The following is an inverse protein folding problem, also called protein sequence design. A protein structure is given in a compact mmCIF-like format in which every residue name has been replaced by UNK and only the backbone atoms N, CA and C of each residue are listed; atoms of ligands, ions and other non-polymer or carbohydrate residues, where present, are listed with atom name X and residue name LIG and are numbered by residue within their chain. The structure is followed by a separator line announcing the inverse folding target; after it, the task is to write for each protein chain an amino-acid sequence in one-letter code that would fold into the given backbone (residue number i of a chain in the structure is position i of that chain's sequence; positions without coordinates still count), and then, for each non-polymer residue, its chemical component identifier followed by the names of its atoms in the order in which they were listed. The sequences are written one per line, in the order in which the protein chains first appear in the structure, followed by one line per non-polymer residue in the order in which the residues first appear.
data_IF_281886434085
#
_entry.id   IF_281886434085
#
_cell.length_a   1.000
_cell.length_b   1.000
_cell.length_c   1.000
_cell.angle_alpha   90.00
_cell.angle_beta   90.00
_cell.angle_gamma   90.00
#
_symmetry.space_group_name_H-M   'P 1'
#
loop_
_entity.id
_entity.type
_entity.pdbx_description
1 polymer ?
#
# COMPACT_ATOMS: atom_id res chain seq x y z
N UNK A 1 1.08 -0.34 22.93
CA UNK A 1 1.54 0.13 21.69
C UNK A 1 3.16 0.54 21.53
N UNK A 2 3.99 0.28 21.25
CA UNK A 2 5.37 0.79 21.35
C UNK A 2 6.41 1.55 20.34
N UNK A 3 6.57 2.44 20.41
CA UNK A 3 7.32 3.43 20.07
C UNK A 3 8.58 3.57 19.36
N UNK A 4 8.86 3.56 18.25
CA UNK A 4 10.13 3.05 17.80
C UNK A 4 10.69 4.03 16.98
N UNK A 5 12.30 4.52 17.48
CA UNK A 5 12.70 5.46 16.40
C UNK A 5 13.67 4.84 15.49
N UNK A 6 13.64 5.19 14.12
CA UNK A 6 15.34 4.15 13.51
C UNK A 6 15.32 5.80 12.29
N UNK A 7 16.33 5.77 12.36
CA UNK A 7 17.44 6.49 11.15
C UNK A 7 16.48 6.30 9.98
N UNK A 8 16.80 8.06 9.44
CA UNK A 8 16.05 8.62 8.03
C UNK A 8 16.76 7.58 7.36
N UNK A 9 18.10 7.55 7.20
CA UNK A 9 19.59 7.14 6.07
C UNK A 9 19.28 5.85 5.96
N UNK A 10 19.27 5.45 5.38
CA UNK A 10 18.40 3.41 5.25
C UNK A 10 19.28 2.63 3.93
N UNK A 11 19.97 2.09 4.09
CA UNK A 11 20.46 0.85 3.38
C UNK A 11 19.46 0.50 2.06
N UNK A 12 20.48 0.30 1.02
CA UNK A 12 20.16 -0.01 -0.04
C UNK A 12 19.16 -1.11 0.33
N UNK A 13 19.52 -2.29 0.64
CA UNK A 13 19.41 -3.50 0.14
C UNK A 13 17.91 -3.62 1.21
N UNK A 14 17.67 -2.74 2.55
CA UNK A 14 16.62 -2.78 2.89
C UNK A 14 15.30 -2.52 1.74
N UNK A 15 15.42 -1.14 1.18
CA UNK A 15 14.40 -0.81 0.34
C UNK A 15 14.27 -1.46 -1.46
N UNK A 16 15.01 -2.27 -1.28
CA UNK A 16 15.59 -3.17 -2.13
C UNK A 16 14.60 -4.60 -1.95
N UNK A 17 15.08 -4.83 -0.90
CA UNK A 17 13.72 -6.35 -0.12
C UNK A 17 12.66 -5.62 0.08
N UNK A 18 12.16 -4.54 0.20
CA UNK A 18 10.98 -4.33 0.42
C UNK A 18 10.59 -4.25 -0.60
N UNK A 19 10.89 -3.79 -2.19
CA UNK A 19 10.40 -3.44 -3.16
C UNK A 19 10.65 -2.03 -3.56
N UNK A 20 10.39 -1.09 -2.93
CA UNK A 20 10.71 0.26 -3.08
C UNK A 20 11.50 0.99 -4.08
N UNK A 21 12.79 0.32 -3.87
CA UNK A 21 13.91 0.60 -4.89
C UNK A 21 13.58 0.32 -6.54
N UNK A 22 12.69 -1.06 -6.60
CA UNK A 22 12.38 -1.35 -7.86
C UNK A 22 11.09 -0.66 -8.48
N UNK A 23 10.28 0.09 -7.67
CA UNK A 23 8.48 -0.32 -8.12
C UNK A 23 7.82 1.06 -7.48
N UNK A 24 8.93 1.70 -6.64
CA UNK A 24 8.31 2.85 -6.08
C UNK A 24 8.70 4.31 -7.01
N UNK A 25 7.51 4.16 -7.98
CA UNK A 25 7.80 4.84 -8.96
C UNK A 25 6.26 5.67 -9.54
N UNK A 26 6.20 6.87 -10.11
CA UNK A 26 5.68 7.85 -10.40
C UNK A 26 5.71 7.99 -12.22
N UNK A 27 4.79 8.17 -13.11
CA UNK A 27 4.74 8.45 -14.32
C UNK A 27 5.40 10.15 -14.45
N UNK A 28 6.34 10.60 -15.02
CA UNK A 28 6.49 11.35 -15.92
C UNK A 28 6.77 11.83 -17.13
N UNK A 29 6.21 13.38 -17.67
CA UNK A 29 6.50 13.63 -19.02
C UNK A 29 7.31 14.65 -18.97
N UNK A 30 8.28 14.87 -20.54
CA UNK A 30 9.15 16.08 -20.74
C UNK A 30 8.16 17.09 -21.23
N UNK A 31 8.03 18.49 -21.07
CA UNK A 31 7.97 19.31 -22.44
C UNK A 31 9.03 19.50 -22.93
N UNK A 32 8.77 19.47 -24.78
CA UNK A 32 10.51 19.42 -25.25
C UNK A 32 10.93 20.82 -26.15
N UNK A 33 9.55 21.79 -25.40
CA UNK A 33 9.95 23.13 -25.72
C UNK A 33 10.64 23.88 -24.65
N UNK A 34 9.93 23.74 -23.28
CA UNK A 34 10.63 24.19 -22.11
C UNK A 34 11.99 23.53 -21.54
N UNK A 35 11.57 22.47 -21.08
CA UNK A 35 12.07 21.66 -20.47
C UNK A 35 11.09 20.91 -18.75
N UNK A 36 10.38 21.68 -18.61
CA UNK A 36 9.29 21.13 -17.52
C UNK A 36 8.92 19.90 -17.64
N UNK A 37 9.44 19.13 -16.48
CA UNK A 37 8.80 17.64 -16.32
C UNK A 37 7.47 18.07 -15.29
N UNK A 38 6.93 17.01 -16.16
CA UNK A 38 5.29 16.97 -15.28
C UNK A 38 4.72 15.66 -15.06
N UNK A 39 4.05 15.60 -13.98
CA UNK A 39 3.97 14.01 -14.02
C UNK A 39 2.19 13.84 -14.45
N UNK A 40 2.32 12.85 -15.83
CA UNK A 40 1.45 12.18 -16.46
C UNK A 40 0.06 12.35 -16.12
N UNK A 41 -0.16 11.50 -14.93
CA UNK A 41 -1.65 11.05 -14.57
C UNK A 41 -2.35 12.87 -14.24
N UNK A 42 -1.44 13.74 -13.29
CA UNK A 42 -2.12 14.91 -13.55
C UNK A 42 -1.92 15.90 -14.51
N UNK A 43 -1.65 15.45 -15.71
CA UNK A 43 -1.34 16.54 -16.67
C UNK A 43 -2.93 15.94 -17.40
N UNK A 44 -2.72 14.60 -17.34
CA UNK A 44 -4.04 14.20 -18.33
C UNK A 44 -5.63 14.49 -17.24
N UNK A 45 -5.48 14.51 -15.81
CA UNK A 45 -6.49 14.84 -15.16
C UNK A 45 -6.51 16.72 -15.30
N UNK A 46 -5.71 17.40 -15.42
CA UNK A 46 -5.85 18.94 -15.42
C UNK A 46 -6.35 19.08 -16.78
N UNK A 47 -6.42 18.48 -17.79
CA UNK A 47 -6.87 19.27 -19.07
C UNK A 47 -8.40 18.52 -19.42
N UNK A 48 -8.53 17.29 -18.67
CA UNK A 48 -9.68 16.76 -18.57
C UNK A 48 -10.58 17.64 -17.71
N UNK A 49 -10.51 17.57 -16.88
CA UNK A 49 -11.17 18.68 -15.78
C UNK A 49 -11.51 19.85 -16.61
N UNK A 50 -10.24 20.74 -17.02
CA UNK A 50 -10.56 21.69 -17.87
C UNK A 50 -11.57 21.56 -18.95
N UNK A 51 -11.40 20.64 -19.78
CA UNK A 51 -12.72 20.40 -20.75
C UNK A 51 -13.65 20.26 -20.13
N UNK A 52 -14.32 19.31 -19.20
CA UNK A 52 -15.55 19.53 -19.00
C UNK A 52 -15.69 20.94 -18.11
N UNK A 53 -15.22 21.70 -18.01
CA UNK A 53 -15.33 22.83 -17.39
C UNK A 53 -15.72 23.51 -18.81
N UNK A 54 -15.13 23.77 -19.14
CA UNK A 54 -15.77 24.55 -20.71
C UNK A 54 -17.00 24.04 -21.25
N UNK A 55 -17.22 22.67 -21.27
CA UNK A 55 -18.65 22.11 -21.38
C UNK A 55 -19.37 22.90 -20.60
N UNK A 56 -19.31 22.67 -18.88
CA UNK A 56 -20.52 22.99 -17.83
C UNK A 56 -20.79 24.39 -18.80
N UNK A 57 -19.79 25.20 -18.50
CA UNK A 57 -19.95 26.37 -19.24
C UNK A 57 -20.80 27.31 -20.07
N UNK A 58 -20.37 26.79 -21.55
CA UNK A 58 -21.16 26.24 -22.69
C UNK A 58 -22.24 25.99 -22.48
N UNK A 59 -22.71 25.00 -21.51
CA UNK A 59 -24.27 24.51 -21.67
C UNK A 59 -25.07 25.80 -20.65
N UNK A 60 -24.60 26.69 -20.06
CA UNK A 60 -24.90 27.48 -18.89
C UNK A 60 -25.23 27.52 -17.80
N UNK A 61 -24.28 26.46 -16.96
CA UNK A 61 -23.59 25.92 -15.84
C UNK A 61 -23.24 26.89 -14.77
N UNK A 62 -23.49 27.81 -14.04
CA UNK A 62 -22.52 28.44 -13.26
C UNK A 62 -21.97 27.26 -12.67
N UNK A 63 -20.48 27.66 -12.83
CA UNK A 63 -19.44 26.86 -12.31
C UNK A 63 -19.30 27.85 -10.99
N UNK A 64 -19.34 27.03 -9.62
CA UNK A 64 -18.55 28.19 -9.15
C UNK A 64 -16.85 27.92 -9.15
N UNK A 65 -16.38 29.49 -9.44
CA UNK A 65 -14.82 29.44 -9.62
C UNK A 65 -13.99 29.39 -7.63
N UNK A 66 -13.64 28.15 -7.55
CA UNK A 66 -12.88 28.05 -6.72
C UNK A 66 -11.58 28.84 -6.95
N UNK A 67 -11.40 29.28 -5.06
CA UNK A 67 -10.45 30.32 -4.66
C UNK A 67 -9.50 30.27 -5.78
N UNK A 68 -9.05 30.51 -6.99
CA UNK A 68 -7.44 30.48 -7.33
C UNK A 68 -6.30 30.61 -6.43
N UNK A 69 -5.42 30.28 -6.14
CA UNK A 69 -4.45 31.05 -5.93
C UNK A 69 -3.85 32.27 -6.87
N UNK A 70 -3.50 33.71 -6.13
CA UNK A 70 -3.35 34.86 -6.32
C UNK A 70 -1.68 34.99 -7.42
N UNK A 71 -1.03 33.80 -7.55
CA UNK A 71 -0.04 33.64 -7.94
C UNK A 71 -0.20 32.79 -9.11
N UNK A 72 -1.00 31.90 -9.30
CA UNK A 72 -1.81 31.42 -10.62
C UNK A 72 -2.12 32.11 -11.78
N UNK A 73 -2.99 33.04 -11.36
CA UNK A 73 -3.38 34.96 -11.73
C UNK A 73 -2.17 34.62 -13.20
N UNK A 74 -1.35 35.01 -12.83
CA UNK A 74 0.08 35.46 -13.93
C UNK A 74 0.45 34.53 -14.93
N UNK A 75 0.31 33.23 -14.87
CA UNK A 75 0.09 32.53 -15.72
C UNK A 75 -1.54 31.90 -16.36
N UNK A 76 -2.28 32.53 -16.36
CA UNK A 76 -3.47 32.30 -16.99
C UNK A 76 -3.17 31.80 -18.41
N UNK A 77 -3.49 30.19 -18.35
CA UNK A 77 -3.25 29.57 -19.67
C UNK A 77 -4.95 30.19 -20.28
N UNK A 78 -4.49 30.63 -22.12
CA UNK A 78 -5.78 30.96 -22.60
C UNK A 78 -6.99 30.17 -21.92
N UNK A 79 -7.98 31.21 -21.54
CA UNK A 79 -9.34 30.01 -21.01
C UNK A 79 -9.79 29.12 -21.88
N UNK A 80 -9.91 28.21 -21.56
CA UNK A 80 -10.10 27.13 -22.29
C UNK A 80 -11.76 27.56 -23.18
N UNK A 81 -11.72 27.53 -24.54
CA UNK A 81 -12.66 27.96 -24.96
C UNK A 81 -13.55 27.20 -24.77
N UNK A 82 -14.90 27.97 -24.14
CA UNK A 82 -16.10 27.00 -23.84
C UNK A 82 -16.86 26.22 -24.81
N UNK A 83 -16.48 24.88 -25.20
CA UNK A 83 -16.90 23.96 -26.12
C UNK A 83 -17.99 23.50 -25.75
N UNK A 84 -18.95 22.75 -26.20
CA UNK A 84 -20.21 22.18 -26.29
C UNK A 84 -19.22 20.82 -26.27
N UNK A 85 -19.71 19.67 -25.39
CA UNK A 85 -18.97 18.52 -25.49
C UNK A 85 -20.14 17.35 -26.01
N UNK A 86 -19.76 16.48 -26.85
CA UNK A 86 -20.78 15.29 -26.60
C UNK A 86 -21.14 14.32 -25.52
N UNK A 87 -22.33 13.93 -25.46
CA UNK A 87 -22.19 13.44 -23.66
C UNK A 87 -21.80 12.48 -23.92
N UNK A 88 -21.69 11.77 -24.84
CA UNK A 88 -20.94 10.24 -25.10
C UNK A 88 -19.29 10.96 -24.40
N UNK A 89 -18.67 11.20 -24.81
CA UNK A 89 -17.53 12.12 -24.53
C UNK A 89 -17.19 13.00 -23.23
N UNK A 90 -18.43 13.39 -22.95
CA UNK A 90 -18.51 13.52 -21.14
C UNK A 90 -18.33 12.65 -20.19
N UNK A 91 -19.15 11.31 -20.58
CA UNK A 91 -18.96 10.16 -19.61
C UNK A 91 -17.72 9.55 -19.82
N UNK A 92 -17.30 10.08 -20.92
CA UNK A 92 -15.63 9.32 -21.24
C UNK A 92 -15.10 9.49 -20.29
N UNK A 93 -14.98 11.16 -20.09
CA UNK A 93 -13.93 11.77 -19.70
C UNK A 93 -13.85 11.73 -17.39
N UNK A 94 -15.24 11.89 -17.58
CA UNK A 94 -15.70 11.43 -16.00
C UNK A 94 -15.46 9.38 -16.09
N UNK A 95 -15.38 8.63 -16.23
CA UNK A 95 -14.87 7.12 -16.48
C UNK A 95 -13.23 7.04 -16.49
N UNK A 96 -12.87 7.80 -16.90
CA UNK A 96 -11.31 8.37 -17.38
C UNK A 96 -10.49 8.91 -15.80
N UNK A 97 -11.62 9.98 -15.70
CA UNK A 97 -10.93 10.72 -13.91
C UNK A 97 -11.07 9.84 -13.15
N UNK A 98 -12.07 8.82 -13.24
CA UNK A 98 -12.58 7.96 -12.03
C UNK A 98 -11.96 7.40 -11.62
N UNK A 99 -10.77 6.43 -12.72
CA UNK A 99 -9.60 5.69 -12.77
C UNK A 99 -8.31 6.09 -12.92
N UNK A 100 -8.22 7.72 -13.09
CA UNK A 100 -6.48 8.63 -13.60
C UNK A 100 -5.58 7.50 -12.86
N UNK A 101 -5.59 7.17 -11.27
CA UNK A 101 -4.83 6.37 -10.47
C UNK A 101 -4.45 5.18 -10.65
N UNK A 102 -5.42 4.60 -11.53
CA UNK A 102 -5.30 2.83 -12.47
C UNK A 102 -4.34 2.93 -13.64
N UNK A 103 -4.07 4.08 -13.98
CA UNK A 103 -3.89 4.30 -15.35
C UNK A 103 -1.86 3.57 -15.46
N UNK A 104 -1.08 3.31 -15.97
CA UNK A 104 0.16 3.13 -16.01
C UNK A 104 0.80 3.59 -17.21
N UNK A 105 2.42 3.94 -17.29
CA UNK A 105 2.51 4.93 -18.29
C UNK A 105 2.68 4.59 -19.71
N UNK A 106 2.18 3.57 -20.13
CA UNK A 106 1.60 3.56 -21.77
C UNK A 106 0.28 3.86 -22.18
N UNK A 107 -0.58 3.33 -21.21
CA UNK A 107 -2.02 3.75 -21.24
C UNK A 107 -2.02 5.23 -20.85
N UNK A 108 -1.62 6.19 -20.33
CA UNK A 108 -1.71 7.43 -20.23
C UNK A 108 -0.76 8.17 -20.92
N UNK A 109 -0.29 7.21 -21.78
CA UNK A 109 0.77 7.92 -23.02
C UNK A 109 -0.54 7.94 -24.19
N UNK A 110 -1.22 7.00 -24.02
CA UNK A 110 -2.14 6.48 -25.45
C UNK A 110 -3.62 7.56 -24.97
N UNK A 111 -4.27 7.66 -23.57
CA UNK A 111 -4.82 8.81 -23.30
C UNK A 111 -4.36 10.30 -23.88
N UNK A 112 -3.08 10.70 -23.68
CA UNK A 112 -2.59 12.09 -24.15
C UNK A 112 -2.66 11.95 -25.69
N UNK A 113 -2.37 10.41 -26.04
CA UNK A 113 -2.14 11.18 -27.96
C UNK A 113 -3.88 10.98 -27.99
N UNK A 114 -3.97 10.38 -28.05
CA UNK A 114 -6.01 9.50 -28.37
C UNK A 114 -7.16 10.98 -28.32
N UNK A 115 -5.92 12.06 -27.43
CA UNK A 115 -7.26 13.54 -27.25
C UNK A 115 -6.34 14.39 -27.47
N UNK A 116 -5.22 14.13 -28.21
CA UNK A 116 -4.34 15.35 -28.79
C UNK A 116 -3.82 16.75 -27.31
N UNK A 117 -3.32 16.12 -26.48
CA UNK A 117 -3.26 16.91 -24.96
C UNK A 117 -2.44 17.69 -24.97
N UNK A 118 -1.94 18.93 -24.95
CA UNK A 118 -0.90 19.92 -25.40
C UNK A 118 -0.82 20.15 -24.04
N UNK A 119 0.72 20.59 -23.57
CA UNK A 119 0.47 21.58 -22.26
C UNK A 119 0.33 22.85 -22.54
N UNK A 120 -0.69 23.24 -21.73
CA UNK A 120 -1.33 24.40 -21.94
C UNK A 120 -0.78 26.10 -22.18
N UNK A 121 0.97 25.85 -21.30
CA UNK A 121 1.45 26.51 -21.38
C UNK A 121 2.57 26.99 -22.85
N UNK A 122 2.81 26.11 -23.55
CA UNK A 122 3.33 26.16 -24.34
C UNK A 122 2.81 25.54 -25.81
N UNK A 123 1.72 25.04 -25.69
CA UNK A 123 1.08 24.28 -26.88
C UNK A 123 1.73 23.12 -27.53
N UNK A 124 2.86 22.77 -27.07
CA UNK A 124 3.05 21.22 -27.36
C UNK A 124 2.85 19.91 -27.00
N UNK A 125 2.67 18.78 -27.37
CA UNK A 125 2.78 17.80 -26.68
C UNK A 125 3.53 17.14 -25.89
N UNK A 126 3.42 16.81 -24.87
CA UNK A 126 4.34 16.10 -23.63
C UNK A 126 5.12 14.63 -24.84
N UNK A 127 6.35 15.00 -23.87
CA UNK A 127 6.96 13.08 -24.39
C UNK A 127 6.38 12.20 -23.86
N UNK A 128 6.47 10.75 -24.15
CA UNK A 128 5.72 9.86 -24.01
C UNK A 128 6.43 9.73 -22.16
N UNK A 129 5.28 9.18 -21.30
CA UNK A 129 5.32 8.90 -20.10
C UNK A 129 6.48 8.04 -19.66
N UNK A 130 7.75 8.37 -18.62
CA UNK A 130 8.50 7.38 -18.33
C UNK A 130 8.54 7.73 -16.87
N UNK A 131 9.01 5.68 -16.24
CA UNK A 131 8.88 6.04 -14.58
C UNK A 131 10.24 6.69 -14.21
N UNK A 132 10.29 7.27 -13.15
CA UNK A 132 10.61 7.88 -12.07
C UNK A 132 10.95 7.55 -10.77
N UNK A 133 11.66 7.53 -10.01
CA UNK A 133 11.94 6.51 -9.03
C UNK A 133 11.86 7.77 -8.06
N UNK A 134 10.94 7.56 -6.78
CA UNK A 134 10.71 8.45 -6.19
C UNK A 134 11.83 8.85 -4.73
N UNK A 135 12.89 7.88 -4.84
CA UNK A 135 13.28 7.79 -4.01
C UNK A 135 14.85 8.62 -3.91
N UNK A 136 15.30 9.16 -2.65
CA UNK A 136 16.16 9.85 -2.59
C UNK A 136 17.75 8.87 -2.49
N UNK A 137 18.46 8.82 -3.45
CA UNK A 137 19.76 8.09 -3.39
C UNK A 137 21.17 8.85 -2.80
N UNK A 138 21.55 7.91 -2.14
CA UNK A 138 22.80 8.39 -1.41
C UNK A 138 23.88 7.59 -1.41
N UNK A 139 24.91 8.18 -1.10
CA UNK A 139 26.10 7.13 -0.79
C UNK A 139 26.71 7.01 0.91
N UNK A 140 27.00 6.09 1.42
CA UNK A 140 27.24 5.97 2.57
C UNK A 140 28.47 5.57 3.16
N UNK A 141 28.98 6.10 4.30
CA UNK A 141 30.44 6.28 3.94
C UNK A 141 31.56 6.72 3.12
N UNK A 142 32.73 6.71 3.26
CA UNK A 142 34.01 7.39 2.73
C UNK A 142 34.07 6.76 1.09
N UNK A 143 34.15 5.66 1.27
CA UNK A 143 33.93 4.98 -0.11
C UNK A 143 33.36 5.15 -1.15
N UNK A 144 32.12 5.49 -0.88
CA UNK A 144 30.92 5.52 -1.72
C UNK A 144 30.16 4.30 -2.48
N UNK A 145 30.92 2.99 -1.94
CA UNK A 145 30.40 1.92 -2.23
C UNK A 145 29.16 1.44 -1.73
N UNK A 146 28.96 1.77 -0.62
CA UNK A 146 27.42 1.55 -0.17
C UNK A 146 26.42 2.43 -0.30
N UNK A 147 25.59 1.90 -1.41
CA UNK A 147 24.03 2.86 -1.34
C UNK A 147 23.27 2.99 -0.57
N UNK A 148 22.67 3.83 -0.05
CA UNK A 148 21.34 4.24 0.83
C UNK A 148 20.49 4.94 0.12
N UNK A 149 19.62 5.51 0.67
CA UNK A 149 18.15 5.79 0.28
C UNK A 149 17.89 6.82 2.15
N UNK A 150 17.32 8.24 1.19
CA UNK A 150 16.81 8.43 2.40
C UNK A 150 15.10 8.09 2.78
N UNK A 151 14.32 7.33 3.65
CA UNK A 151 13.53 6.56 3.62
C UNK A 151 12.11 7.04 3.06
N UNK A 152 11.05 6.16 2.54
CA UNK A 152 9.84 6.87 2.03
C UNK A 152 8.80 7.29 2.60
N UNK A 153 9.21 6.07 3.77
CA UNK A 153 8.45 5.72 4.81
C UNK A 153 8.86 5.10 6.05
N UNK A 154 8.16 4.88 7.52
CA UNK A 154 9.00 4.54 8.80
C UNK A 154 8.56 3.36 9.04
N UNK A 155 8.09 2.80 8.18
CA UNK A 155 7.68 1.21 8.67
C UNK A 155 8.58 0.24 8.63
N UNK A 156 10.20 0.18 7.73
CA UNK A 156 10.20 -0.65 6.95
C UNK A 156 11.51 -0.87 8.68
N UNK A 157 11.33 0.24 9.32
CA UNK A 157 12.70 0.41 10.41
C UNK A 157 11.95 -0.71 11.75
N UNK A 158 10.73 -0.70 11.40
CA UNK A 158 10.08 -1.21 12.32
C UNK A 158 9.97 -2.72 11.80
N UNK A 159 9.39 -3.10 11.16
CA UNK A 159 9.65 -4.16 10.59
C UNK A 159 11.27 -5.22 10.72
N UNK A 160 12.42 -4.49 10.56
CA UNK A 160 13.98 -4.92 10.64
C UNK A 160 13.74 -5.22 12.38
N UNK A 161 13.19 -4.64 13.53
CA UNK A 161 13.45 -4.30 14.37
C UNK A 161 11.94 -5.77 15.47
N UNK A 162 11.07 -6.00 14.68
CA UNK A 162 10.00 -7.05 14.83
C UNK A 162 10.53 -7.85 15.99
N UNK A 163 11.13 -8.73 15.98
CA UNK A 163 11.74 -9.80 16.95
C UNK A 163 12.10 -8.77 18.16
N UNK A 164 13.03 -7.56 18.16
CA UNK A 164 13.17 -7.32 19.23
C UNK A 164 11.80 -6.32 20.32
N UNK A 165 10.79 -6.03 19.07
CA UNK A 165 9.52 -5.34 19.65
C UNK A 165 8.87 -6.51 20.10
N UNK A 166 8.81 -7.76 19.74
CA UNK A 166 8.05 -9.07 20.60
C UNK A 166 8.66 -9.37 21.41
N UNK A 167 10.08 -9.40 21.47
CA UNK A 167 10.33 -9.51 22.83
C UNK A 167 10.09 -8.90 24.08
N UNK A 168 10.16 -7.47 23.82
CA UNK A 168 9.70 -6.42 24.77
C UNK A 168 8.79 -6.20 25.02
N UNK A 169 7.16 -7.06 24.20
CA UNK A 169 6.33 -7.02 24.21
C UNK A 169 5.60 -8.71 24.87
N UNK A 170 6.65 -9.08 25.37
CA UNK A 170 6.40 -10.57 26.09
C UNK A 170 6.18 -11.50 25.37
N UNK A 171 6.59 -11.87 24.06
CA UNK A 171 5.83 -12.87 22.41
C UNK A 171 4.51 -12.77 23.03
N UNK A 172 4.04 -11.65 23.51
CA UNK A 172 2.34 -11.23 23.42
C UNK A 172 1.90 -10.77 21.44
N UNK A 173 0.54 -11.41 21.26
CA UNK A 173 0.12 -10.45 20.38
C UNK A 173 -1.51 -10.73 20.28
N UNK A 174 -2.17 -9.66 19.73
CA UNK A 174 -1.62 -9.20 19.11
C UNK A 174 -1.03 -7.60 19.67
N UNK A 175 -0.04 -7.38 19.07
CA UNK A 175 0.42 -5.98 19.35
C UNK A 175 0.64 -4.70 17.92
N UNK A 176 1.30 -3.63 19.04
CA UNK A 176 1.42 -2.53 17.57
C UNK A 176 3.09 -1.77 17.90
N UNK A 177 3.38 -1.76 17.18
CA UNK A 177 5.05 -0.34 17.11
C UNK A 177 4.31 0.63 16.22
N UNK A 178 5.06 1.94 16.75
CA UNK A 178 4.58 3.20 16.12
C UNK A 178 5.61 4.08 15.79
N UNK A 179 5.81 4.53 14.88
CA UNK A 179 7.20 5.46 14.67
C UNK A 179 6.51 7.05 13.61
N UNK A 180 7.31 8.11 14.75
CA UNK A 180 6.71 9.78 14.15
C UNK A 180 8.29 10.12 13.64
N UNK A 181 8.06 10.72 12.75
CA UNK A 181 9.60 10.65 12.39
C UNK A 181 8.99 11.41 10.54
N UNK A 182 10.26 11.75 10.01
CA UNK A 182 10.71 12.53 8.81
C UNK A 182 10.57 11.27 7.73
N UNK A 183 10.11 11.24 6.68
CA UNK A 183 9.90 10.83 5.73
C UNK A 183 10.34 11.71 4.03
N UNK A 184 11.21 10.65 3.15
CA UNK A 184 11.51 11.65 2.15
C UNK A 184 10.84 11.18 0.44
N UNK A 185 10.17 11.84 -0.24
CA UNK A 185 9.87 11.05 -1.52
C UNK A 185 10.27 12.60 -2.70
N UNK A 186 11.33 12.02 -4.00
CA UNK A 186 11.62 13.01 -4.62
C UNK A 186 10.45 13.05 -5.73
N UNK A 187 9.46 13.88 -5.06
CA UNK A 187 8.16 14.60 -5.57
C UNK A 187 8.36 15.31 -6.77
N UNK A 188 7.93 14.45 -8.37
CA UNK A 188 8.40 15.12 -9.71
C UNK A 188 7.97 16.62 -9.36
N UNK A 189 7.06 17.34 -8.73
CA UNK A 189 6.06 18.57 -8.89
C UNK A 189 5.97 19.32 -7.38
N UNK A 190 6.71 19.49 -6.06
CA UNK A 190 6.18 19.92 -5.54
C UNK A 190 5.68 20.90 -5.40
N UNK A 191 4.10 21.28 -4.85
CA UNK A 191 3.45 22.61 -5.35
C UNK A 191 2.31 22.30 -3.51
N UNK A 192 1.73 23.35 -3.37
CA UNK A 192 0.62 23.47 -2.43
C UNK A 192 1.06 23.40 -1.17
N UNK A 193 1.90 24.24 -0.93
CA UNK A 193 2.59 24.16 0.52
C UNK A 193 2.81 22.78 1.31
N UNK A 194 2.27 22.82 2.41
CA UNK A 194 2.62 21.07 3.20
C UNK A 194 1.75 20.26 2.12
N UNK A 195 0.72 19.78 1.51
CA UNK A 195 -0.17 19.19 0.59
C UNK A 195 1.03 18.39 -0.11
N UNK A 196 2.40 18.94 -0.90
CA UNK A 196 2.90 18.16 -1.34
C UNK A 196 4.65 18.54 -1.50
N UNK A 197 4.93 18.39 -0.23
CA UNK A 197 6.56 18.27 -0.26
C UNK A 197 7.27 17.38 -0.54
N UNK A 198 8.96 17.32 -0.60
CA UNK A 198 9.81 16.36 -0.77
C UNK A 198 10.72 15.79 0.80
N UNK A 199 10.14 16.28 1.83
CA UNK A 199 10.40 15.90 3.44
C UNK A 199 9.03 16.18 4.23
N UNK A 200 8.61 15.29 4.72
CA UNK A 200 7.37 15.42 5.31
C UNK A 200 7.41 14.72 6.81
N UNK A 201 6.93 14.78 7.71
CA UNK A 201 6.53 14.49 9.27
C UNK A 201 5.02 13.24 8.62
N UNK A 202 5.50 12.14 9.17
CA UNK A 202 4.44 10.68 9.07
C UNK A 202 4.58 10.15 10.43
N UNK A 203 3.33 10.01 10.96
CA UNK A 203 3.27 8.91 11.72
C UNK A 203 2.83 7.23 11.44
N UNK A 204 3.72 6.35 11.63
CA UNK A 204 3.12 5.52 11.08
C UNK A 204 2.41 4.23 12.30
N UNK A 205 2.01 3.27 12.28
CA UNK A 205 1.72 2.42 13.21
C UNK A 205 1.67 0.84 12.60
N UNK A 206 2.31 0.16 12.98
CA UNK A 206 2.67 -1.27 12.47
C UNK A 206 1.84 -2.40 13.50
N UNK A 207 0.56 -2.62 13.45
CA UNK A 207 -0.23 -3.37 13.90
C UNK A 207 -0.01 -5.06 13.52
N UNK A 208 0.39 -5.48 14.14
CA UNK A 208 0.44 -6.94 14.39
C UNK A 208 -0.31 -8.25 14.63
N UNK A 209 -1.00 -8.67 13.73
CA UNK A 209 -2.07 -9.59 13.87
C UNK A 209 -1.89 -10.60 13.56
N UNK A 210 -2.27 -12.06 14.16
CA UNK A 210 -2.42 -13.28 13.83
C UNK A 210 -3.26 -13.30 12.75
N UNK A 211 -2.75 -14.09 11.57
CA UNK A 211 -3.30 -14.24 9.92
C UNK A 211 -5.16 -14.75 10.43
N UNK A 212 -4.83 -16.20 10.94
CA UNK A 212 -5.92 -16.99 11.30
C UNK A 212 -7.41 -16.14 11.97
N UNK A 213 -8.58 -16.52 11.71
CA UNK A 213 -9.25 -16.55 12.03
C UNK A 213 -10.19 -15.06 11.63
N UNK A 214 -9.91 -14.80 10.69
CA UNK A 214 -10.33 -13.68 9.74
C UNK A 214 -9.83 -12.17 10.39
N UNK A 215 -8.71 -11.71 10.82
CA UNK A 215 -7.92 -10.69 11.05
C UNK A 215 -8.80 -10.03 12.31
N UNK A 216 -9.63 -10.49 13.19
CA UNK A 216 -10.51 -10.28 14.06
C UNK A 216 -10.36 -8.88 15.13
N UNK A 217 -10.57 -8.11 15.47
CA UNK A 217 -10.22 -6.90 16.56
C UNK A 217 -10.89 -7.07 17.71
N UNK A 218 -10.48 -7.61 18.93
CA UNK A 218 -11.67 -7.68 20.04
C UNK A 218 -11.85 -6.07 20.91
N UNK A 219 -11.75 -4.98 20.27
CA UNK A 219 -12.21 -3.99 20.13
C UNK A 219 -13.11 -3.16 19.22
N UNK A 220 -13.36 -4.26 18.54
CA UNK A 220 -14.21 -3.99 16.84
C UNK A 220 -15.69 -3.18 17.21
N UNK A 221 -16.06 -3.65 18.14
CA UNK A 221 -17.44 -3.91 19.21
C UNK A 221 -17.58 -1.78 19.13
N UNK A 222 -16.48 -1.20 19.64
CA UNK A 222 -16.53 0.11 20.30
C UNK A 222 -16.92 1.15 18.79
N UNK A 223 -16.64 0.68 17.98
CA UNK A 223 -16.68 1.63 16.67
C UNK A 223 -17.42 0.57 15.63
N UNK A 224 -17.71 -0.10 15.99
CA UNK A 224 -18.72 -0.78 15.15
C UNK A 224 -19.78 -0.08 13.95
N UNK A 225 -20.50 0.61 14.79
CA UNK A 225 -21.97 1.61 14.86
C UNK A 225 -21.29 2.93 14.21
N UNK A 226 -19.99 3.26 14.10
CA UNK A 226 -19.11 4.61 13.10
C UNK A 226 -19.80 4.18 11.56
N UNK A 227 -20.29 5.70 11.34
CA UNK A 227 -20.63 5.47 9.95
C UNK A 227 -19.44 6.20 9.43
N UNK A 228 -19.44 5.48 8.05
CA UNK A 228 -17.68 6.11 6.99
C UNK A 228 -18.66 6.30 5.76
N UNK A 229 -17.75 7.51 5.16
CA UNK A 229 -18.29 8.08 4.04
C UNK A 229 -17.42 7.28 2.86
N UNK A 230 -17.66 5.99 2.46
CA UNK A 230 -16.93 5.42 1.66
C UNK A 230 -16.93 5.52 0.01
N UNK A 231 -16.05 5.86 -1.19
CA UNK A 231 -15.72 5.32 -1.95
C UNK A 231 -14.94 4.19 -2.41
N UNK A 232 -15.89 3.21 -2.81
CA UNK A 232 -15.20 1.78 -2.64
C UNK A 232 -14.76 1.57 -4.20
N UNK A 233 -14.06 0.64 -4.63
CA UNK A 233 -13.18 -0.15 -5.76
C UNK A 233 -14.21 -0.33 -7.14
N UNK A 234 -15.49 -0.89 -6.89
CA UNK A 234 -16.44 -1.01 -7.36
C UNK A 234 -17.16 0.53 -7.93
N UNK A 235 -17.24 1.27 -7.61
CA UNK A 235 -17.57 2.67 -7.68
C UNK A 235 -16.68 2.99 -8.72
N UNK A 236 -15.55 3.03 -8.14
CA UNK A 236 -14.36 4.09 -8.92
C UNK A 236 -14.48 2.92 -10.53
N UNK A 237 -14.46 1.71 -10.29
CA UNK A 237 -14.28 0.76 -11.63
C UNK A 237 -15.27 0.88 -12.88
N UNK A 238 -16.61 1.36 -12.31
CA UNK A 238 -17.99 1.81 -12.84
C UNK A 238 -17.52 2.78 -13.47
N UNK A 239 -16.69 3.75 -13.42
CA UNK A 239 -16.23 5.20 -13.88
C UNK A 239 -17.10 6.19 -12.95
N UNK A 240 -17.38 5.91 -11.90
CA UNK A 240 -18.41 6.68 -10.87
C UNK A 240 -17.57 6.70 -9.90
N UNK A 241 -18.33 8.22 -9.26
CA UNK A 241 -17.67 9.09 -8.07
C UNK A 241 -18.72 9.36 -6.43
N UNK A 242 -20.04 8.35 -6.85
CA UNK A 242 -20.55 8.54 -5.60
C UNK A 242 -20.08 8.17 -4.50
N UNK A 243 -20.09 8.20 -3.42
CA UNK A 243 -19.69 7.94 -2.12
C UNK A 243 -21.54 7.17 -0.85
N UNK A 244 -21.09 6.30 -0.46
CA UNK A 244 -22.35 5.51 0.15
C UNK A 244 -21.57 5.90 2.00
N UNK A 245 -22.66 6.44 2.77
CA UNK A 245 -22.45 6.57 4.03
C UNK A 245 -22.97 4.96 4.78
N UNK A 246 -21.87 4.20 5.16
CA UNK A 246 -22.46 2.90 5.55
C UNK A 246 -21.81 2.85 6.91
N UNK A 247 -22.57 2.00 7.91
CA UNK A 247 -21.62 1.52 9.30
C UNK A 247 -20.41 0.36 8.69
N UNK A 248 -19.33 0.58 9.63
CA UNK A 248 -18.07 -0.27 9.85
C UNK A 248 -18.60 -1.62 9.81
N UNK A 249 -19.35 -2.04 10.70
CA UNK A 249 -19.65 -3.71 10.89
C UNK A 249 -20.16 -4.01 9.74
N UNK A 250 -21.18 -3.24 8.75
CA UNK A 250 -21.61 -3.72 7.57
C UNK A 250 -21.02 -3.43 6.17
N UNK A 251 -19.92 -2.14 6.06
CA UNK A 251 -18.71 -2.83 5.37
C UNK A 251 -17.71 -4.17 5.33
N UNK A 252 -17.51 -4.35 6.73
CA UNK A 252 -16.75 -5.56 6.74
C UNK A 252 -17.57 -6.12 6.56
N UNK A 253 -18.63 -7.06 6.80
CA UNK A 253 -19.75 -7.84 6.78
C UNK A 253 -19.97 -8.36 4.94
N UNK A 254 -19.95 -7.16 4.19
CA UNK A 254 -20.40 -7.42 2.80
C UNK A 254 -19.05 -7.27 2.18
N UNK A 255 -17.99 -7.43 2.57
CA UNK A 255 -16.89 -7.46 2.20
C UNK A 255 -16.09 -6.64 1.54
N UNK A 256 -16.78 -4.89 1.79
CA UNK A 256 -15.96 -3.91 1.08
C UNK A 256 -15.19 -3.59 1.56
N UNK A 257 -14.76 -3.75 2.99
CA UNK A 257 -13.60 -3.56 3.70
C UNK A 257 -13.28 -4.90 4.67
N UNK A 258 -12.15 -5.57 3.45
CA UNK A 258 -11.39 -6.70 4.04
C UNK A 258 -11.68 -7.55 5.52
N UNK A 259 -11.56 -6.65 5.90
CA UNK A 259 -11.61 -7.40 7.33
C UNK A 259 -11.68 -6.56 8.86
N UNK A 260 -11.79 -7.00 9.76
CA UNK A 260 -12.34 -6.42 11.14
C UNK A 260 -11.13 -5.12 11.68
N UNK A 261 -9.98 -5.59 11.63
CA UNK A 261 -8.87 -5.07 12.43
C UNK A 261 -8.79 -3.58 11.25
N UNK A 262 -8.84 -3.57 9.79
CA UNK A 262 -8.87 -2.82 8.77
C UNK A 262 -9.96 -2.07 9.28
N UNK A 263 -11.02 -2.62 9.42
CA UNK A 263 -12.47 -1.73 9.58
C UNK A 263 -11.96 -1.24 11.38
N UNK A 264 -11.70 -1.53 11.50
CA UNK A 264 -11.34 -0.78 13.40
C UNK A 264 -10.21 0.16 13.17
N UNK A 265 -9.34 0.63 12.62
CA UNK A 265 -8.34 1.63 12.16
C UNK A 265 -9.14 2.39 11.86
N UNK A 266 -9.86 2.15 10.41
CA UNK A 266 -10.83 2.77 9.52
C UNK A 266 -11.47 3.94 10.24
N UNK A 267 -12.47 3.10 11.14
CA UNK A 267 -13.25 4.26 12.28
C UNK A 267 -12.35 4.89 13.39
N UNK A 268 -11.27 4.23 13.86
CA UNK A 268 -10.09 4.99 14.75
C UNK A 268 -9.73 6.57 14.02
N UNK A 269 -9.70 6.53 12.98
CA UNK A 269 -8.99 7.28 12.31
C UNK A 269 -9.46 8.72 11.66
N UNK A 270 -11.19 7.65 11.32
CA UNK A 270 -12.82 8.71 11.26
C UNK A 270 -12.55 9.50 12.56
N UNK A 271 -12.44 8.68 14.00
CA UNK A 271 -12.90 9.32 14.85
C UNK A 271 -11.65 10.34 15.77
N UNK A 272 -10.68 10.04 15.32
CA UNK A 272 -9.18 10.85 15.62
C UNK A 272 -9.10 12.47 14.76
N UNK A 273 -10.22 11.99 13.35
CA UNK A 273 -9.96 13.23 12.50
C UNK A 273 -11.02 14.53 12.87
N UNK A 274 -12.29 13.75 13.42
CA UNK A 274 -13.45 14.59 14.21
C UNK A 274 -12.84 15.41 15.36
N UNK A 275 -12.19 14.20 16.27
CA UNK A 275 -11.85 15.25 17.64
C UNK A 275 -10.84 15.78 17.63
N UNK A 276 -9.99 15.98 16.93
CA UNK A 276 -9.06 17.43 16.00
C UNK A 276 -9.65 18.42 15.81
N UNK A 277 -10.90 18.04 14.93
CA UNK A 277 -11.66 19.24 14.70
C UNK A 277 -11.94 19.65 13.14
N UNK A 278 -11.54 18.50 12.50
CA UNK A 278 -11.82 18.11 11.14
C UNK A 278 -13.64 18.49 11.05
N UNK A 279 -13.86 18.59 9.47
CA UNK A 279 -15.48 18.92 9.23
C UNK A 279 -15.55 17.59 9.13
N UNK A 280 -16.68 16.64 9.71
CA UNK A 280 -16.96 15.59 9.06
C UNK A 280 -17.42 15.46 7.71
N UNK A 281 -18.39 15.91 6.82
CA UNK A 281 -18.66 16.57 5.79
C UNK A 281 -17.68 16.72 4.87
N UNK A 282 -16.85 16.81 5.25
CA UNK A 282 -15.09 17.01 4.58
C UNK A 282 -14.50 15.95 4.45
N UNK A 283 -14.71 14.54 5.35
CA UNK A 283 -14.24 13.19 4.90
C UNK A 283 -14.24 12.33 4.23
N UNK A 284 -13.95 11.49 3.68
CA UNK A 284 -14.26 9.96 3.17
C UNK A 284 -13.07 9.26 3.24
N UNK A 285 -13.31 8.16 2.86
CA UNK A 285 -12.76 7.04 2.52
C UNK A 285 -12.31 6.69 1.41
N UNK A 286 -11.44 6.50 0.27
CA UNK A 286 -11.60 6.35 -1.17
C UNK A 286 -10.41 4.82 -0.94
N UNK A 287 -10.95 3.65 -1.58
CA UNK A 287 -10.26 2.36 -1.98
C UNK A 287 -9.21 2.32 -2.70
N UNK A 288 -8.07 1.99 -2.55
CA UNK A 288 -7.50 1.93 -3.78
C UNK A 288 -7.82 0.96 -4.85
N UNK A 289 -7.64 0.89 -6.05
CA UNK A 289 -7.74 0.18 -7.26
C UNK A 289 -6.56 -0.86 -7.31
N UNK A 290 -6.93 -2.20 -8.02
CA UNK A 290 -5.69 -2.95 -8.01
C UNK A 290 -4.24 -2.25 -8.31
N UNK A 291 -4.47 -1.26 -9.45
CA UNK A 291 -3.04 -1.41 -10.42
C UNK A 291 -2.68 0.18 -9.41
N UNK A 292 -3.55 0.55 -8.36
CA UNK A 292 -2.85 1.77 -7.20
C UNK A 292 -1.86 1.25 -6.50
N UNK A 293 -2.63 0.31 -5.80
CA UNK A 293 -2.15 -0.84 -4.43
C UNK A 293 -1.37 -1.25 -4.56
N UNK A 294 -0.17 -0.78 -3.79
CA UNK A 294 1.30 -1.07 -3.24
C UNK A 294 0.87 -2.71 -3.39
N UNK A 295 2.03 -3.08 -4.00
CA UNK A 295 2.49 -4.81 -4.45
C UNK A 295 2.59 -5.06 -2.81
N UNK A 296 2.29 -4.68 -1.56
CA UNK A 296 2.62 -5.37 -0.57
C UNK A 296 1.44 -5.77 0.32
N UNK A 297 0.41 -4.69 -0.43
CA UNK A 297 -1.27 -4.51 0.49
C UNK A 297 -2.24 -5.74 -0.38
N UNK A 298 -3.28 -6.00 0.48
CA UNK A 298 -4.19 -7.06 0.25
C UNK A 298 -5.18 -6.07 0.25
N UNK A 299 -5.46 -4.79 1.08
CA UNK A 299 -6.82 -4.35 0.79
C UNK A 299 -5.80 -3.09 1.21
N UNK A 300 -6.52 -1.41 1.00
CA UNK A 300 -6.14 -0.01 1.01
C UNK A 300 -6.83 0.67 1.07
N UNK A 301 -7.13 1.93 2.20
CA UNK A 301 -8.17 2.89 2.23
C UNK A 301 -7.18 4.29 2.77
N UNK A 302 -7.76 5.22 1.71
CA UNK A 302 -7.14 6.81 1.99
C UNK A 302 -8.11 7.60 3.02
N UNK A 303 -8.06 8.03 3.53
CA UNK A 303 -9.05 9.13 4.58
C UNK A 303 -8.18 10.89 3.81
N UNK A 304 -9.38 11.00 3.16
CA UNK A 304 -9.54 11.81 2.09
C UNK A 304 -9.77 12.98 3.17
N UNK A 305 -9.15 14.01 2.67
CA UNK A 305 -9.93 15.73 3.48
C UNK A 305 -10.17 16.54 2.19
N UNK A 306 -11.94 16.99 2.24
CA UNK A 306 -11.94 18.11 0.87
C UNK A 306 -11.05 19.42 1.36
N UNK A 307 -10.57 20.37 0.67
CA UNK A 307 -9.91 20.93 0.74
C UNK A 307 -10.02 22.17 -0.45
N UNK A 308 -9.75 23.18 -0.55
CA UNK A 308 -9.49 24.23 -1.83
C UNK A 308 -9.32 23.70 -2.87
N UNK A 309 -8.27 22.78 -2.84
CA UNK A 309 -7.53 22.61 -3.99
C UNK A 309 -8.18 21.33 -4.22
N UNK A 310 -9.15 20.33 -3.39
CA UNK A 310 -10.23 19.51 -3.89
C UNK A 310 -9.58 18.06 -2.92
N UNK A 311 -9.92 16.71 -2.91
CA UNK A 311 -9.64 15.82 -2.03
C UNK A 311 -8.11 15.90 -2.09
N UNK A 312 -7.52 15.51 -0.87
CA UNK A 312 -6.53 15.10 -0.51
C UNK A 312 -6.42 14.20 0.64
N UNK A 313 -5.91 13.26 -0.03
CA UNK A 313 -5.16 12.02 0.97
C UNK A 313 -4.37 12.56 2.30
N UNK A 314 -4.80 11.96 3.36
CA UNK A 314 -3.93 12.72 4.74
C UNK A 314 -3.48 11.66 5.60
N UNK A 315 -4.19 10.83 5.26
CA UNK A 315 -3.81 9.50 6.28
C UNK A 315 -4.09 8.10 4.91
N UNK A 316 -3.22 7.17 5.06
CA UNK A 316 -3.52 6.12 4.46
C UNK A 316 -3.71 5.17 5.68
N UNK A 317 -4.53 3.83 5.29
CA UNK A 317 -4.76 2.51 6.12
C UNK A 317 -4.40 1.28 5.04
N UNK A 318 -3.36 0.53 5.56
CA UNK A 318 -3.08 -0.61 4.33
C UNK A 318 -3.20 -2.01 5.74
N UNK A 319 -4.00 -3.06 4.45
CA UNK A 319 -3.37 -4.35 5.26
C UNK A 319 -1.93 -4.72 4.23
N UNK A 320 -0.95 -4.86 4.69
CA UNK A 320 0.58 -5.29 3.99
C UNK A 320 0.37 -6.96 4.18
N UNK A 321 -0.77 -7.13 4.51
CA UNK A 321 -0.23 -9.22 5.12
C UNK A 321 1.06 -9.42 5.40
N UNK A 322 1.41 -10.61 5.21
CA UNK A 322 2.92 -10.95 6.01
C UNK A 322 3.86 -10.24 5.14
N UNK A 323 4.15 -9.58 3.80
CA UNK A 323 5.08 -9.67 3.00
C UNK A 323 6.57 -9.06 3.54
N UNK A 324 6.30 -7.35 4.30
CA UNK A 324 7.23 -7.15 4.65
C UNK A 324 8.23 -8.13 5.27
N UNK A 325 7.27 -8.69 6.47
CA UNK A 325 8.33 -9.61 7.77
C UNK A 325 8.56 -11.26 6.86
N UNK A 326 7.97 -11.29 5.43
CA UNK A 326 8.36 -12.37 4.96
C UNK A 326 9.73 -12.40 4.05
N UNK A 327 9.46 -10.99 3.40
CA UNK A 327 10.73 -10.73 2.66
C UNK A 327 12.33 -10.25 3.33
N UNK A 328 11.73 -9.54 4.31
CA UNK A 328 12.96 -9.36 5.50
C UNK A 328 13.33 -11.07 6.02
N UNK A 329 12.40 -11.92 6.62
CA UNK A 329 13.32 -12.82 6.91
C UNK A 329 13.53 -13.67 5.99
N UNK A 330 13.51 -14.08 5.03
CA UNK A 330 13.67 -14.79 3.81
C UNK A 330 15.62 -13.96 3.40
N UNK A 331 15.52 -12.93 3.04
CA UNK A 331 16.69 -12.16 2.97
C UNK A 331 17.65 -12.06 4.13
N UNK A 332 17.60 -12.23 5.52
CA UNK A 332 18.29 -11.45 6.13
C UNK A 332 18.54 -13.33 7.06
N UNK A 333 17.85 -14.16 6.64
CA UNK A 333 18.12 -15.32 7.69
C UNK A 333 17.12 -15.03 9.37
N UNK A 334 16.90 -13.62 9.72
CA UNK A 334 16.27 -14.18 10.81
C UNK A 334 14.97 -14.34 11.28
N UNK A 335 14.39 -15.13 12.06
CA UNK A 335 13.30 -15.41 12.48
C UNK A 335 12.21 -14.62 12.27
N UNK A 336 11.73 -13.50 11.56
CA UNK A 336 10.65 -12.67 11.95
C UNK A 336 9.12 -13.15 12.24
N UNK A 337 8.83 -14.36 12.68
CA UNK A 337 8.23 -14.65 12.90
C UNK A 337 7.61 -15.06 14.99
N UNK A 338 6.43 -14.86 15.38
CA UNK A 338 5.75 -15.38 16.53
C UNK A 338 5.70 -16.97 16.20
N UNK A 339 6.18 -17.10 17.62
CA UNK A 339 6.39 -18.63 18.37
C UNK A 339 5.85 -18.52 19.56
N UNK A 340 4.27 -19.25 19.66
CA UNK A 340 3.64 -19.54 20.64
C UNK A 340 3.34 -20.69 20.95
N UNK A 341 3.41 -21.03 22.72
CA UNK A 341 2.54 -22.14 23.47
C UNK A 341 1.35 -22.57 23.24
N UNK A 342 0.44 -23.47 22.42
CA UNK A 342 -0.49 -24.37 22.45
C UNK A 342 -1.33 -24.13 24.04
N UNK A 343 -2.00 -23.69 23.87
CA UNK A 343 -3.23 -24.16 25.08
C UNK A 343 -3.20 -25.60 25.38
N UNK A 344 -3.90 -26.20 24.62
CA UNK A 344 -3.78 -27.60 23.84
C UNK A 344 -3.09 -28.12 23.01
N UNK A 345 -1.89 -28.84 23.07
CA UNK A 345 -1.34 -29.76 22.11
C UNK A 345 -1.99 -30.26 21.01
N UNK A 346 -2.09 -29.66 19.57
CA UNK A 346 -2.45 -30.62 18.57
C UNK A 346 -1.45 -31.52 17.95
N UNK A 347 -2.78 -32.97 17.99
CA UNK A 347 -1.81 -33.47 16.92
C UNK A 347 -2.29 -33.93 15.75
N UNK A 348 -1.27 -33.68 14.77
CA UNK A 348 -0.97 -33.71 13.61
C UNK A 348 -0.88 -35.08 12.83
N UNK A 349 -1.42 -35.77 12.06
CA UNK A 349 -1.27 -37.18 11.62
C UNK A 349 -0.84 -36.81 9.97
N UNK A 350 0.92 -37.24 10.20
CA UNK A 350 1.58 -36.50 8.55
C UNK A 350 2.65 -38.40 8.41
N UNK A 351 2.31 -37.93 6.54
CA UNK A 351 3.80 -39.06 6.28
C UNK A 351 5.06 -38.41 6.39
N UNK A 352 5.49 -39.30 7.04
CA UNK A 352 7.03 -39.54 7.81
C UNK A 352 7.88 -39.93 6.88
N UNK A 353 9.01 -39.57 5.99
CA UNK A 353 9.90 -40.06 5.31
C UNK A 353 10.93 -40.55 6.54
N UNK A 354 11.10 -42.02 6.60
CA UNK A 354 12.79 -42.03 7.33
C UNK A 354 13.40 -42.23 6.40
N UNK A 355 14.90 -42.02 6.18
CA UNK A 355 15.99 -42.69 5.23
C UNK A 355 17.10 -43.57 5.84
N UNK A 356 17.67 -44.39 5.41
CA UNK A 356 18.45 -45.51 6.04
C UNK A 356 19.74 -44.57 5.63
N UNK A 357 19.86 -43.69 6.64
CA UNK A 357 21.66 -43.13 6.03
C UNK A 357 22.62 -43.87 6.28
N UNK A 358 22.72 -45.01 6.94
CA UNK A 358 23.77 -46.10 6.05
C UNK A 358 23.59 -46.39 4.90
N UNK A 359 22.65 -46.83 4.32
CA UNK A 359 22.60 -47.74 2.86
C UNK A 359 22.27 -46.98 2.14
N UNK A 360 21.93 -45.22 2.18
CA UNK A 360 20.92 -44.45 1.25
C UNK A 360 22.65 -43.80 0.94
N UNK A 361 23.03 -43.32 1.81
CA UNK A 361 24.54 -42.77 1.61
C UNK A 361 25.49 -43.27 -0.15
N UNK A 362 25.90 -44.41 0.88
CA UNK A 362 26.98 -45.38 -0.02
C UNK A 362 26.03 -45.75 -1.63
N UNK A 363 24.60 -45.99 -1.58
CA UNK A 363 23.85 -46.36 -2.97
C UNK A 363 23.88 -45.02 -3.63
N UNK A 364 23.75 -43.73 -3.49
CA UNK A 364 23.61 -42.66 -4.22
C UNK A 364 25.04 -42.14 -4.57
N UNK A 365 25.93 -42.21 -3.30
CA UNK A 365 27.02 -41.90 -3.47
C UNK A 365 27.15 -39.94 -3.52
N UNK A 366 27.82 -39.40 -5.09
CA UNK A 366 28.11 -37.94 -4.77
C UNK A 366 26.31 -37.19 -5.18
N UNK A 367 25.25 -38.20 -5.79
CA UNK A 367 24.08 -37.56 -6.01
C UNK A 367 23.10 -37.69 -4.58
N UNK A 368 23.65 -38.31 -3.48
CA UNK A 368 22.77 -38.54 -2.24
C UNK A 368 21.86 -37.45 -1.59
N UNK A 369 22.74 -36.14 -1.44
CA UNK A 369 22.35 -34.82 -0.99
C UNK A 369 20.97 -34.41 -1.51
N UNK A 370 21.52 -34.49 -3.07
CA UNK A 370 20.36 -33.86 -3.76
C UNK A 370 19.14 -34.62 -3.63
N UNK A 371 18.79 -36.12 -3.79
CA UNK A 371 18.20 -36.77 -3.83
C UNK A 371 17.46 -36.97 -2.40
N UNK A 372 18.34 -36.77 -1.14
CA UNK A 372 17.46 -36.78 0.06
C UNK A 372 16.64 -35.46 0.14
N UNK A 373 17.20 -34.08 0.00
CA UNK A 373 16.27 -33.01 -0.47
C UNK A 373 15.60 -32.45 -1.47
N UNK A 374 15.10 -33.47 -2.43
CA UNK A 374 13.96 -34.10 -3.09
C UNK A 374 13.23 -35.03 -2.59
N UNK A 375 13.78 -35.78 -1.60
CA UNK A 375 12.61 -36.77 -1.00
C UNK A 375 12.17 -35.99 0.16
N UNK A 376 12.75 -35.23 0.81
CA UNK A 376 12.43 -34.60 2.26
C UNK A 376 11.95 -33.04 1.41
N UNK A 377 11.45 -32.64 0.29
CA UNK A 377 10.63 -31.77 -0.18
C UNK A 377 9.47 -32.42 -0.61
N UNK A 378 9.04 -33.77 -0.67
CA UNK A 378 8.04 -34.02 -1.42
C UNK A 378 6.84 -33.83 -0.52
N UNK A 379 5.65 -32.98 -1.13
CA UNK A 379 4.58 -32.81 -0.07
C UNK A 379 3.48 -33.87 -0.07
N UNK A 380 2.58 -33.75 1.19
CA UNK A 380 2.09 -35.05 1.95
C UNK A 380 0.91 -35.54 0.97
N UNK A 381 0.33 -35.08 0.43
CA UNK A 381 -0.38 -35.97 -0.80
C UNK A 381 0.24 -36.79 -1.77
N UNK A 382 1.53 -36.36 -2.32
CA UNK A 382 2.48 -37.45 -3.21
C UNK A 382 3.32 -38.40 -1.99
N UNK A 383 3.56 -38.05 -0.55
CA UNK A 383 4.29 -38.90 0.51
C UNK A 383 2.70 -40.20 0.41
N UNK A 384 1.74 -40.00 0.61
CA UNK A 384 0.24 -40.90 0.61
C UNK A 384 0.59 -41.93 -0.38
N UNK A 385 0.90 -41.43 -1.59
CA UNK A 385 0.45 -42.57 -2.60
C UNK A 385 2.01 -43.00 -2.57
N UNK A 386 3.05 -42.40 -2.60
CA UNK A 386 4.58 -43.25 -2.84
C UNK A 386 4.19 -44.12 -1.56
N UNK A 387 4.03 -43.77 -0.60
CA UNK A 387 3.93 -44.92 0.31
C UNK A 387 2.80 -46.47 0.43
N UNK A 388 1.67 -46.05 -0.21
CA UNK A 388 1.12 -47.21 -0.81
C UNK A 388 1.50 -47.93 -2.29
N UNK A 389 2.32 -46.94 -2.91
CA UNK A 389 3.60 -48.10 -3.77
C UNK A 389 4.78 -48.41 -3.32
N UNK A 390 5.44 -48.14 -2.46
CA UNK A 390 6.13 -48.75 -1.65
C UNK A 390 6.07 -50.11 -1.39
N UNK A 391 4.63 -50.09 -0.44
CA UNK A 391 3.83 -51.45 -0.23
C UNK A 391 3.76 -52.69 -0.94
N UNK A 392 3.22 -52.03 -2.20
CA UNK A 392 2.82 -53.02 -3.19
C UNK A 392 4.03 -53.60 -4.16
N UNK A 393 4.71 -52.82 -4.75
CA UNK A 393 5.96 -52.40 -5.67
C UNK A 393 7.16 -52.72 -4.54
N UNK A 394 7.37 -52.51 -3.55
CA UNK A 394 8.84 -52.65 -2.80
C UNK A 394 9.61 -51.10 -3.39
N UNK A 395 9.30 -50.49 -4.26
CA UNK A 395 10.15 -49.44 -4.41
C UNK A 395 9.27 -48.00 -5.09
N UNK A 396 9.86 -47.01 -5.01
CA UNK A 396 9.16 -46.03 -5.78
C UNK A 396 10.27 -45.18 -6.75
N UNK A 397 9.20 -44.25 -7.67
CA UNK A 397 10.34 -43.86 -8.46
C UNK A 397 9.97 -42.34 -8.22
N UNK A 398 10.95 -41.06 -8.42
CA UNK A 398 10.80 -39.59 -7.81
C UNK A 398 11.49 -38.68 -8.79
N UNK A 399 10.80 -37.70 -9.52
CA UNK A 399 11.85 -36.84 -10.15
C UNK A 399 12.38 -36.12 -9.39
N UNK A 400 13.94 -36.18 -10.13
CA UNK A 400 15.41 -35.63 -9.06
C UNK A 400 15.75 -34.55 -10.09
N UNK A 401 15.94 -33.64 -9.65
CA UNK A 401 16.42 -32.24 -11.23
C UNK A 401 18.12 -32.52 -11.14
N UNK A 402 18.61 -32.65 -12.28
CA UNK A 402 19.95 -33.08 -12.41
C UNK A 402 20.91 -34.14 -11.94
N UNK A 403 19.69 -35.53 -11.32
CA UNK A 403 20.52 -36.87 -11.43
C UNK A 403 19.84 -37.56 -12.82
N UNK A 404 21.09 -38.36 -13.13
CA UNK A 404 20.22 -39.19 -14.02
C UNK A 404 19.40 -38.97 -15.08
N UNK A 405 18.35 -39.48 -15.40
CA UNK A 405 17.81 -39.32 -16.35
C UNK A 405 16.45 -38.30 -15.93
N UNK A 406 17.00 -37.45 -14.82
CA UNK A 406 16.05 -36.79 -13.74
C UNK A 406 14.78 -37.85 -12.90
N UNK A 407 14.90 -38.94 -12.97
CA UNK A 407 13.75 -40.07 -12.52
C UNK A 407 14.80 -40.79 -11.69
N UNK A 408 14.55 -41.18 -10.23
CA UNK A 408 15.18 -41.26 -9.54
C UNK A 408 14.47 -42.75 -8.88
N UNK A 409 14.86 -44.09 -9.09
CA UNK A 409 13.90 -44.91 -7.86
C UNK A 409 14.57 -45.31 -6.46
N UNK A 410 13.83 -45.50 -5.87
CA UNK A 410 14.62 -45.66 -4.40
C UNK A 410 13.37 -47.42 -3.99
N UNK A 411 14.88 -47.83 -3.20
CA UNK A 411 13.78 -49.47 -2.93
C UNK A 411 13.20 -49.07 -1.36
N UNK A 412 12.74 -50.09 -0.74
CA UNK A 412 12.37 -50.16 0.88
C UNK A 412 12.93 -49.84 1.66
N UNK A 413 14.55 -50.52 0.65
CA UNK A 413 15.24 -50.70 1.80
C UNK A 413 16.24 -49.87 2.57
N UNK A 414 15.94 -48.29 1.60
CA UNK A 414 16.83 -47.12 1.51
C UNK A 414 15.61 -46.62 2.41
N UNK A 415 14.18 -46.49 1.86
CA UNK A 415 13.24 -45.27 2.77
C UNK A 415 12.35 -46.48 3.33
N UNK A 416 11.56 -45.70 4.27
CA UNK A 416 10.39 -45.80 5.11
C UNK A 416 9.51 -44.62 4.70
N UNK A 417 8.04 -45.12 4.40
CA UNK A 417 6.96 -43.54 4.56
C UNK A 417 5.70 -44.40 5.34
N UNK A 418 5.81 -43.59 6.74
CA UNK A 418 4.97 -43.87 7.54
C UNK A 418 3.49 -42.98 8.08
N UNK A 419 2.79 -43.30 8.27
CA UNK A 419 2.01 -42.38 9.02
C UNK A 419 2.18 -42.27 10.57
N UNK A 420 2.54 -40.93 11.29
CA UNK A 420 3.42 -40.85 12.14
C UNK A 420 2.15 -40.08 12.85
N UNK A 421 1.94 -40.11 13.93
CA UNK A 421 1.11 -38.61 15.11
C UNK A 421 2.22 -38.06 15.36
N UNK A 422 2.49 -36.51 15.10
CA UNK A 422 3.76 -35.60 16.03
C UNK A 422 2.44 -34.78 16.62
N UNK A 423 3.05 -34.55 17.89
CA UNK A 423 2.22 -33.42 18.94
C UNK A 423 2.69 -32.33 19.04
N UNK A 424 2.59 -31.34 18.54
CA UNK A 424 2.62 -29.53 18.48
C UNK A 424 2.52 -29.07 19.54
N UNK A 425 3.10 -28.57 20.29
CA UNK A 425 2.93 -28.00 21.63
C UNK A 425 3.11 -26.58 21.51
N UNK A 426 3.82 -26.42 20.08
CA UNK A 426 4.36 -24.82 19.69
C UNK A 426 3.56 -24.44 18.31
N UNK A 427 3.25 -23.36 18.23
CA UNK A 427 2.66 -22.85 16.59
C UNK A 427 3.56 -21.36 16.21
N UNK A 428 4.37 -22.03 14.96
CA UNK A 428 5.05 -20.61 14.64
C UNK A 428 4.17 -19.67 13.24
N UNK A 429 4.16 -18.85 13.10
CA UNK A 429 3.66 -18.12 11.60
C UNK A 429 4.03 -16.23 12.16
N UNK A 430 4.01 -16.35 10.56
CA UNK A 430 5.22 -14.63 10.02
C UNK A 430 3.34 -14.19 10.53
N UNK A 431 2.87 -12.88 11.23
CA UNK A 431 2.07 -12.14 11.36
C UNK A 431 1.28 -11.26 10.23
N UNK A 432 0.55 -11.07 10.07
CA UNK A 432 0.07 -9.75 9.11
C UNK A 432 0.29 -8.85 10.08
N UNK A 433 0.26 -8.12 9.20
CA UNK A 433 0.39 -6.47 9.61
C UNK A 433 -1.02 -5.29 8.71
N UNK A 434 -1.32 -4.39 9.35
CA UNK A 434 -2.30 -3.41 9.64
C UNK A 434 -1.74 -2.25 9.49
N UNK A 435 -1.63 -1.57 8.53
CA UNK A 435 -0.52 0.19 8.76
C UNK A 435 -2.02 1.43 8.69
N UNK A 436 -2.38 1.68 9.84
CA UNK A 436 -2.33 3.08 10.05
C UNK A 436 -0.86 4.30 9.44
N UNK A 437 -1.05 5.10 8.39
CA UNK A 437 0.07 5.86 8.11
C UNK A 437 -0.65 7.42 8.39
N UNK A 438 -0.46 8.69 9.16
CA UNK A 438 -1.01 9.87 9.14
C UNK A 438 0.46 11.00 8.51
N UNK A 439 -0.29 11.22 7.53
CA UNK A 439 0.38 12.70 7.04
C UNK A 439 0.21 14.24 7.41
N UNK A 440 0.86 14.12 8.55
CA UNK A 440 0.81 15.23 9.64
C UNK A 440 0.57 16.70 9.22
N UNK A 441 1.55 17.00 8.29
CA UNK A 441 1.67 18.11 7.77
C UNK A 441 0.39 18.61 6.79
N UNK A 442 -0.23 17.45 6.50
CA UNK A 442 -1.54 17.47 5.26
C UNK A 442 -2.67 17.57 6.09
N UNK A 443 -2.65 16.93 7.47
CA UNK A 443 -3.39 17.15 8.55
C UNK A 443 -3.74 18.24 8.83
N UNK A 444 -2.73 18.96 9.39
CA UNK A 444 -2.22 20.06 10.17
C UNK A 444 -2.99 21.34 9.03
N UNK A 445 -2.34 21.16 7.77
CA UNK A 445 -3.21 21.94 7.04
C UNK A 445 -4.51 22.05 6.59
N UNK A 446 -5.36 20.89 6.42
CA UNK A 446 -6.50 20.50 6.46
C UNK A 446 -6.98 20.88 7.66
N UNK A 447 -6.41 20.96 9.01
CA UNK A 447 -7.08 21.48 10.30
C UNK A 447 -7.28 22.99 10.06
N UNK A 448 -6.15 23.83 9.40
CA UNK A 448 -5.93 24.73 9.84
C UNK A 448 -7.17 25.83 8.77
N UNK A 449 -7.24 25.24 7.35
CA UNK A 449 -8.39 25.49 5.88
C UNK A 449 -9.62 25.09 6.89
N UNK A 450 -10.05 24.06 7.51
CA UNK A 450 -11.70 23.66 7.76
C UNK A 450 -11.58 24.56 9.27
N UNK A 451 -11.12 25.30 9.98
CA UNK A 451 -11.16 26.01 11.28
C UNK A 451 -10.86 27.61 10.68
N UNK A 452 -10.59 28.04 9.74
CA UNK A 452 -10.25 29.65 9.54
C UNK A 452 -11.94 30.12 9.42
N UNK A 453 -11.59 31.04 9.59
CA UNK A 453 -12.94 31.91 9.44
C UNK A 453 -12.55 33.62 9.29
N UNK A 454 -12.92 34.71 8.93
CA UNK A 454 -12.94 36.30 8.98
C UNK A 454 -14.02 36.61 9.40
N UNK A 455 -13.35 37.42 10.43
CA UNK A 455 -14.16 38.24 11.31
C UNK A 455 -15.11 39.27 10.19
N UNK A 456 -16.77 38.94 10.18
CA UNK A 456 -17.38 39.98 9.74
C UNK A 456 -17.62 41.33 9.66
N UNK A 457 -17.24 42.44 8.60
CA UNK A 457 -17.24 43.71 9.13
C UNK A 457 -18.97 44.29 9.34
N UNK A 458 -19.59 44.23 10.29
CA UNK A 458 -20.84 44.93 11.21
C UNK A 458 -20.33 46.55 11.06
N UNK A 459 -20.62 47.00 9.83
CA UNK A 459 -20.80 48.29 9.66
C UNK A 459 -20.39 49.42 9.54
N UNK A 460 -19.75 49.86 8.43
CA UNK A 460 -18.78 51.43 8.53
C UNK A 460 -17.31 51.14 8.08
N UNK A 461 -16.62 51.66 7.54
CA UNK A 461 -15.51 52.07 7.24
C UNK A 461 -14.57 50.94 7.93
N UNK A 462 -13.63 50.60 6.54
CA UNK A 462 -12.44 50.27 6.14
C UNK A 462 -12.20 48.93 7.10
N UNK A 463 -12.86 47.99 8.05
CA UNK A 463 -12.44 47.03 8.85
C UNK A 463 -11.53 45.97 8.24
N UNK A 464 -9.92 46.21 8.71
CA UNK A 464 -9.26 45.41 8.46
C UNK A 464 -9.69 43.90 9.01
N UNK A 465 -10.00 43.12 8.39
CA UNK A 465 -10.65 41.58 8.27
C UNK A 465 -9.30 41.71 9.69
N UNK A 466 -9.81 41.10 10.65
CA UNK A 466 -9.34 40.04 11.25
C UNK A 466 -9.60 37.96 11.25
N UNK A 467 -8.41 38.01 11.11
CA UNK A 467 -8.67 36.59 10.93
C UNK A 467 -8.11 35.63 11.83
N UNK A 468 -9.14 34.52 12.15
CA UNK A 468 -9.12 34.10 13.43
C UNK A 468 -9.21 32.47 12.98
N UNK A 469 -8.65 31.33 14.25
CA UNK A 469 -8.90 30.18 14.30
C UNK A 469 -9.82 29.87 14.98
N UNK A 470 -11.04 28.84 15.00
CA UNK A 470 -11.77 28.12 15.82
C UNK A 470 -11.01 26.95 16.73
N UNK A 471 -10.87 26.97 17.70
CA UNK A 471 -10.28 26.10 18.79
C UNK A 471 -11.34 24.55 18.21
N UNK A 472 -10.69 23.52 18.58
CA UNK A 472 -11.72 22.56 18.47
C UNK A 472 -12.38 21.97 19.63
#
# INVERSE_FOLDING_TARGET
MLEVDCPALTPAEVLKTSGHVDKFADWMCKDPKNGDIIRADHFVEEILESRLKGDKEARGVKVEEKEEDPKKKKKKVKATEAVKLDDAVVKEYEEILAKIDNYNGEELGQLIKKYEMKNPATGVEPSPPVAFNLMFQTAIGPSSNMPGYLRPETAQGQFLNFAKLLDFNQQQMPFASASIGKAYRNEISPRSGLLRVREFLMAEIEHYVDPRGGKKHHRFEEVKDVELVLLNRHTQLAGQTHVQKVPIWKAVADGTVDNETLGYFLARIHLFLEKIGIDQSKIRFRQHMANEMAHYAADCWDAELQTSYGWIECVGCADRSAYDLTVHAKKTGAPLMVRERLVEPITIEEWQIDLDKKKFGPHFKKDGKTVEAAVEALPQEKREALAHYLKLDGKITIDVEGVGNGKVEISKDLIVIERRKRVENTREFTPNVIEPSFGIGRILYCLMEHTYWTRGSDGGDEARGVSFMRTP
#
